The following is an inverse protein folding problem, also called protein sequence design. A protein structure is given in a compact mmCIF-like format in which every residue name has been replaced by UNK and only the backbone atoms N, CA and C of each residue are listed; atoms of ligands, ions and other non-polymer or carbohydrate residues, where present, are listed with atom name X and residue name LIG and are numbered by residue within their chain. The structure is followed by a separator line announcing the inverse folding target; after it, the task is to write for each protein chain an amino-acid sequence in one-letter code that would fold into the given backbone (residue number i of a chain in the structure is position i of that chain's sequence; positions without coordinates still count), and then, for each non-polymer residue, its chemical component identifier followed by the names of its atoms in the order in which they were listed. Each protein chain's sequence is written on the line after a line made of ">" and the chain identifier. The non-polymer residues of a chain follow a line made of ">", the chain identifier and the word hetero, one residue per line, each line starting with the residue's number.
data_IF_357044804748
#
_entry.id   IF_357044804748
#
_cell.length_a   1.000
_cell.length_b   1.000
_cell.length_c   1.000
_cell.angle_alpha   90.00
_cell.angle_beta   90.00
_cell.angle_gamma   90.00
#
_symmetry.space_group_name_H-M   'P 1'
#
loop_
_entity.id
_entity.type
_entity.pdbx_description
1 polymer ?
#
# COMPACT_ATOMS: atom_id res chain seq x y z
N UNK A 1 -3.96 -0.50 -18.96
CA UNK A 1 -4.14 0.68 -17.52
C UNK A 1 -3.31 0.79 -16.67
N UNK A 2 -3.07 2.39 -16.78
CA UNK A 2 -1.78 2.66 -15.80
C UNK A 2 -2.32 3.11 -14.23
N UNK A 3 -2.07 2.24 -13.51
CA UNK A 3 -2.40 2.71 -11.88
C UNK A 3 -1.20 3.50 -11.65
N UNK A 4 -1.45 4.27 -11.90
CA UNK A 4 -0.65 5.74 -11.70
C UNK A 4 -0.47 6.03 -9.90
N UNK A 5 0.19 6.07 -9.34
CA UNK A 5 0.09 6.33 -7.37
C UNK A 5 0.28 7.42 -7.34
N UNK A 6 -0.57 8.86 -7.12
CA UNK A 6 -0.33 9.89 -6.78
C UNK A 6 0.31 10.54 -5.46
N UNK A 7 1.05 11.42 -5.21
CA UNK A 7 1.75 11.83 -4.75
C UNK A 7 1.21 13.10 -3.74
N UNK A 8 0.53 13.71 -2.65
CA UNK A 8 0.71 14.72 -2.43
C UNK A 8 0.70 15.31 -0.67
N UNK A 9 1.52 16.22 -0.74
CA UNK A 9 1.91 16.71 0.93
C UNK A 9 0.44 17.34 1.41
N UNK A 10 0.69 16.72 2.90
CA UNK A 10 -0.45 17.18 3.85
C UNK A 10 0.24 17.32 5.28
N UNK A 11 -0.02 18.56 6.02
CA UNK A 11 0.63 18.55 7.07
C UNK A 11 2.49 18.03 7.51
N UNK A 12 2.97 18.88 6.34
CA UNK A 12 4.55 17.88 6.56
C UNK A 12 4.56 16.95 6.56
N UNK A 13 3.82 16.31 5.65
CA UNK A 13 4.16 14.83 5.35
C UNK A 13 3.75 14.17 3.91
N UNK A 14 4.49 13.44 3.30
CA UNK A 14 4.24 12.92 2.27
C UNK A 14 3.12 11.68 1.91
N UNK A 15 2.69 12.10 1.19
CA UNK A 15 1.06 11.27 0.90
C UNK A 15 1.53 10.18 -0.41
N UNK A 16 1.27 8.87 -0.46
CA UNK A 16 1.53 8.64 -1.88
C UNK A 16 0.04 7.54 -1.25
N UNK A 17 -0.67 8.03 -2.35
CA UNK A 17 -1.98 6.71 -2.48
C UNK A 17 -2.01 5.89 -3.71
N UNK A 18 -2.89 4.84 -3.59
CA UNK A 18 -2.88 4.29 -5.01
C UNK A 18 -4.92 3.67 -4.89
N UNK A 19 -5.98 4.04 -6.10
CA UNK A 19 -7.09 3.57 -6.17
C UNK A 19 -7.36 2.59 -6.92
N UNK A 20 -7.38 1.37 -6.18
CA UNK A 20 -8.55 -0.09 -7.24
C UNK A 20 -9.08 -0.36 -7.24
N UNK A 21 -10.02 -0.76 -7.97
CA UNK A 21 -11.56 -0.90 -7.83
C UNK A 21 -12.14 -0.32 -6.65
N UNK A 22 -12.94 -0.95 -5.39
CA UNK A 22 -13.39 -0.26 -4.40
C UNK A 22 -12.28 -0.37 -3.20
N UNK A 23 -10.81 -0.53 -3.38
CA UNK A 23 -10.09 0.22 -2.05
C UNK A 23 -9.04 1.19 -2.28
N UNK A 24 -9.01 1.99 -1.70
CA UNK A 24 -7.84 3.22 -1.24
C UNK A 24 -7.24 2.91 -0.44
N UNK A 25 -5.68 3.12 -1.20
CA UNK A 25 -4.42 2.41 -0.01
C UNK A 25 -3.62 3.60 -0.19
N UNK A 26 -3.48 4.03 1.04
CA UNK A 26 -2.58 5.57 0.85
C UNK A 26 -1.12 5.21 2.32
N UNK A 27 0.05 5.77 1.84
CA UNK A 27 1.14 5.67 2.56
C UNK A 27 1.66 7.15 2.77
N UNK A 28 1.93 7.01 4.16
CA UNK A 28 2.12 8.66 4.63
C UNK A 28 3.45 8.15 5.29
N UNK A 29 4.86 9.44 5.06
CA UNK A 29 5.85 9.32 5.67
C UNK A 29 6.32 11.34 5.98
N UNK A 30 7.55 11.07 6.70
CA UNK A 30 7.54 12.25 7.36
C UNK A 30 8.05 13.07 5.79
N UNK A 31 8.32 14.64 5.91
CA UNK A 31 8.75 15.24 5.10
C UNK A 31 9.99 15.13 4.62
N UNK A 32 11.17 14.79 5.41
CA UNK A 32 12.63 14.10 5.35
C UNK A 32 12.56 12.81 4.75
N UNK A 33 11.63 12.05 4.73
CA UNK A 33 11.70 10.69 3.72
C UNK A 33 11.53 10.31 2.55
N UNK A 34 12.02 9.84 2.05
CA UNK A 34 12.40 9.61 0.42
C UNK A 34 10.95 8.99 -0.42
N UNK A 35 10.45 9.65 -0.85
CA UNK A 35 9.13 9.99 -1.79
C UNK A 35 8.95 8.44 -2.37
N UNK A 36 9.97 8.25 -2.82
CA UNK A 36 10.34 6.96 -4.05
C UNK A 36 10.18 5.76 -3.17
N UNK A 37 11.15 5.52 -1.63
CA UNK A 37 10.20 4.41 -0.77
C UNK A 37 9.19 4.23 -0.60
N UNK A 38 8.73 5.58 -0.47
CA UNK A 38 6.82 5.40 0.15
C UNK A 38 6.58 4.60 -1.04
N UNK A 39 6.62 5.50 -2.34
CA UNK A 39 6.21 4.83 -3.09
C UNK A 39 6.41 3.41 -3.92
N UNK A 40 7.68 2.63 -4.01
CA UNK A 40 8.20 1.06 -3.32
C UNK A 40 7.55 0.50 -2.15
N UNK A 41 7.25 0.92 -1.27
CA UNK A 41 6.26 0.13 -0.16
C UNK A 41 4.88 0.10 -0.85
N UNK A 42 3.97 1.14 -1.32
CA UNK A 42 2.97 1.24 -1.66
C UNK A 42 2.90 -0.09 -2.98
N UNK A 43 3.85 0.24 -3.45
CA UNK A 43 3.73 -0.74 -4.79
C UNK A 43 3.82 -2.09 -4.11
N UNK A 44 4.67 -2.30 -3.45
CA UNK A 44 5.17 -3.93 -2.75
C UNK A 44 3.30 -4.52 -1.91
N UNK A 45 3.09 -3.49 -1.00
CA UNK A 45 1.66 -3.43 -0.55
C UNK A 45 0.69 -4.28 -1.38
N UNK A 46 0.45 -3.66 -2.54
CA UNK A 46 -0.60 -3.53 -3.65
C UNK A 46 0.07 -4.67 -4.60
N UNK A 47 1.08 -5.17 -4.57
CA UNK A 47 0.98 -6.30 -5.24
C UNK A 47 0.74 -7.70 -4.28
N UNK A 48 1.81 -7.47 -3.13
CA UNK A 48 0.99 -8.23 -1.97
C UNK A 48 -0.59 -8.54 -2.20
N UNK A 49 -1.13 -7.43 -2.30
CA UNK A 49 -2.74 -7.68 -1.93
C UNK A 49 -3.26 -8.33 -2.98
N UNK A 50 -3.34 -7.79 -4.27
CA UNK A 50 -3.33 -8.85 -5.46
C UNK A 50 -2.98 -10.37 -5.59
N UNK A 51 -1.70 -10.32 -5.15
CA UNK A 51 -1.60 -11.57 -4.79
C UNK A 51 -2.32 -12.81 -4.25
N UNK A 52 -2.45 -11.81 -2.99
CA UNK A 52 -3.13 -12.02 -2.25
C UNK A 52 -5.12 -12.58 -2.88
N UNK A 53 -5.55 -11.99 -3.21
CA UNK A 53 -7.08 -11.66 -3.96
C UNK A 53 -6.32 -12.12 -5.35
N UNK A 54 -5.79 -12.44 -6.27
CA UNK A 54 -6.18 -13.86 -7.03
C UNK A 54 -6.24 -12.80 -8.33
N UNK A 55 -5.55 -11.32 -8.45
CA UNK A 55 -6.04 -10.15 -9.43
C UNK A 55 -7.63 -9.98 -9.60
N UNK A 56 -8.65 -10.19 -8.37
CA UNK A 56 -9.53 -9.83 -8.57
C UNK A 56 -9.80 -8.95 -6.62
N UNK A 57 -9.16 -7.57 -7.06
CA UNK A 57 -9.27 -6.73 -5.62
C UNK A 57 -10.41 -6.69 -5.22
N UNK A 58 -11.31 -6.94 -4.25
CA UNK A 58 -13.53 -6.73 -4.22
C UNK A 58 -13.21 -7.07 -2.71
N UNK A 59 -13.70 -5.86 -2.62
CA UNK A 59 -13.87 -5.38 -1.13
C UNK A 59 -14.17 -6.28 -0.26
N UNK A 60 -14.68 -7.30 -0.48
CA UNK A 60 -15.28 -8.48 0.10
C UNK A 60 -14.10 -9.52 0.41
N UNK A 61 -13.36 -9.83 -0.79
CA UNK A 61 -12.32 -10.58 -1.00
C UNK A 61 -11.21 -9.81 0.49
N UNK A 62 -11.03 -9.12 0.46
CA UNK A 62 -9.90 -8.15 1.05
C UNK A 62 -10.57 -8.23 2.75
N UNK A 63 -11.26 -7.98 2.88
CA UNK A 63 -12.42 -7.92 4.35
C UNK A 63 -12.06 -9.38 4.75
N UNK A 64 -12.28 -10.57 4.36
CA UNK A 64 -12.06 -11.96 4.06
C UNK A 64 -10.24 -12.39 4.77
N UNK A 65 -9.73 -11.70 3.98
CA UNK A 65 -7.94 -11.79 3.62
C UNK A 65 -7.45 -10.63 5.03
N UNK A 66 -8.18 -9.84 5.52
CA UNK A 66 -7.76 -8.88 6.31
C UNK A 66 -6.69 -9.35 7.09
N UNK A 67 -6.94 -10.08 7.85
CA UNK A 67 -5.38 -10.52 8.85
C UNK A 67 -4.38 -10.62 8.22
N UNK A 68 -4.06 -11.73 6.78
CA UNK A 68 -3.07 -11.60 5.80
C UNK A 68 -2.76 -10.48 5.50
N UNK A 69 -3.41 -9.80 4.98
CA UNK A 69 -2.74 -7.90 4.66
C UNK A 69 -2.53 -7.33 5.64
N UNK A 70 -2.89 -7.77 7.03
CA UNK A 70 -2.44 -6.97 8.05
C UNK A 70 -0.63 -7.36 8.53
N UNK A 71 -0.65 -8.71 8.33
CA UNK A 71 0.64 -9.27 8.51
C UNK A 71 1.37 -9.13 7.26
N UNK A 72 1.00 -9.03 6.38
CA UNK A 72 1.81 -8.38 4.89
C UNK A 72 2.29 -6.79 5.56
N UNK A 73 1.38 -6.30 5.58
CA UNK A 73 1.58 -4.62 6.28
C UNK A 73 2.89 -4.27 7.50
N UNK A 74 2.55 -5.30 8.25
CA UNK A 74 3.38 -4.96 9.41
C UNK A 74 5.05 -5.93 8.66
N UNK A 75 5.42 -6.84 7.81
CA UNK A 75 6.26 -7.10 7.57
C UNK A 75 6.88 -6.45 6.64
N UNK A 76 5.90 -5.71 5.97
CA UNK A 76 6.46 -4.33 4.90
C UNK A 76 7.13 -3.36 5.80
N UNK A 77 6.26 -3.27 6.87
CA UNK A 77 6.83 -2.06 7.71
C UNK A 77 8.36 -2.37 8.98
N UNK A 78 7.81 -3.61 9.17
CA UNK A 78 9.38 -4.11 10.07
C UNK A 78 10.47 -4.27 9.42
N UNK A 79 10.91 -4.33 8.30
CA UNK A 79 12.09 -4.41 7.50
C UNK A 79 12.67 -5.54 7.66
N UNK A 80 12.31 -6.76 7.40
CA UNK A 80 12.67 -7.91 7.36
C UNK A 80 14.15 -8.22 8.56
N UNK A 81 13.90 -7.53 9.58
CA UNK A 81 14.99 -8.06 10.60
C UNK A 81 14.90 -9.02 11.20
N UNK A 82 14.97 -10.31 10.43
CA UNK A 82 15.09 -11.38 10.79
C UNK A 82 16.40 -12.30 10.81
#
# INVERSE_FOLDING_TARGET
>A
MVFTAEVTMFEDKVVVYRFIQDLNIFVTGGDEENELILATVLQGFFDAVCSLLGNNVDKRGALENLNVIYLCLDEIADGGYG
#
